data_IF_517574910540
#
_entry.id   IF_517574910540
#
_cell.length_a   1.000
_cell.length_b   1.000
_cell.length_c   1.000
_cell.angle_alpha   90.00
_cell.angle_beta   90.00
_cell.angle_gamma   90.00
#
_symmetry.space_group_name_H-M   'P 1'
#
loop_
_entity.id
_entity.type
_entity.pdbx_description
1 polymer ?
#
# COMPACT_ATOMS: atom_id res chain seq x y z
N UNK A 1 23.18 1.14 16.29
CA UNK A 1 22.23 0.34 15.58
C UNK A 1 21.51 0.93 14.47
N UNK A 2 22.10 1.17 13.12
CA UNK A 2 21.10 2.18 12.21
C UNK A 2 20.32 1.26 12.02
N UNK A 3 19.12 1.87 12.54
CA UNK A 3 17.71 1.84 11.92
C UNK A 3 17.64 0.94 10.73
N UNK A 4 17.13 0.37 10.37
CA UNK A 4 16.94 0.03 8.74
C UNK A 4 15.99 0.96 8.27
N UNK A 5 16.31 1.93 7.19
CA UNK A 5 15.38 2.78 6.47
C UNK A 5 15.54 2.76 5.27
N UNK A 6 14.19 2.49 4.49
CA UNK A 6 13.90 2.56 3.59
C UNK A 6 13.36 4.01 2.82
N UNK A 7 14.20 4.99 1.75
CA UNK A 7 13.78 6.34 1.25
C UNK A 7 12.78 5.26 -0.08
N UNK A 8 12.03 6.61 -0.53
CA UNK A 8 11.33 6.70 -1.79
C UNK A 8 10.92 8.24 -2.04
N UNK A 9 9.70 7.84 -2.80
CA UNK A 9 9.69 9.03 -3.12
C UNK A 9 8.48 8.85 -4.71
N UNK A 10 8.46 10.64 -5.11
CA UNK A 10 7.47 10.70 -6.19
C UNK A 10 7.97 10.27 -7.51
N UNK A 11 7.58 10.55 -8.61
CA UNK A 11 7.83 10.30 -9.94
C UNK A 11 9.16 11.20 -10.57
N UNK A 12 8.46 12.62 -9.94
CA UNK A 12 9.02 13.93 -10.10
C UNK A 12 10.19 14.48 -9.14
N UNK A 13 10.89 13.48 -8.09
CA UNK A 13 11.82 13.32 -7.17
C UNK A 13 11.62 14.88 -6.23
N UNK A 14 10.27 15.40 -6.25
CA UNK A 14 10.27 16.43 -5.34
C UNK A 14 9.72 15.97 -3.83
N UNK A 15 8.88 15.49 -3.99
CA UNK A 15 8.32 14.51 -3.01
C UNK A 15 9.71 13.34 -2.29
N UNK A 16 10.07 13.25 -1.10
CA UNK A 16 10.94 12.14 -0.44
C UNK A 16 9.59 12.10 0.64
N UNK A 17 10.38 10.63 0.77
CA UNK A 17 9.72 10.22 2.42
C UNK A 17 10.73 8.71 2.68
N UNK A 18 10.96 8.49 4.10
CA UNK A 18 11.59 7.47 4.76
C UNK A 18 10.52 6.33 5.55
N UNK A 19 10.54 5.59 5.05
CA UNK A 19 9.77 4.07 5.64
C UNK A 19 10.69 3.71 6.89
N UNK A 20 9.98 3.55 7.74
CA UNK A 20 11.35 3.49 9.35
C UNK A 20 10.91 1.96 9.93
N UNK A 21 9.65 1.58 9.35
CA UNK A 21 10.16 0.19 9.54
C UNK A 21 9.37 -1.12 8.75
N UNK A 22 9.88 -2.26 8.60
CA UNK A 22 9.03 -3.04 7.28
C UNK A 22 7.55 -3.08 7.14
N UNK A 23 6.83 -3.27 6.20
CA UNK A 23 5.02 -3.36 6.43
C UNK A 23 4.56 -4.51 6.89
N UNK A 24 3.62 -4.66 7.55
CA UNK A 24 2.56 -5.42 8.27
C UNK A 24 2.32 -6.69 7.29
N UNK A 25 2.21 -5.99 5.79
CA UNK A 25 1.82 -7.15 4.66
C UNK A 25 1.66 -5.93 3.45
N UNK A 26 2.46 -6.64 2.26
CA UNK A 26 2.14 -6.66 0.77
C UNK A 26 1.03 -6.84 0.01
N UNK A 27 -0.03 -6.46 -0.20
CA UNK A 27 -1.09 -6.55 -1.03
C UNK A 27 -0.74 -5.85 -2.53
N UNK A 28 -0.53 -7.42 -3.48
CA UNK A 28 -1.16 -6.86 -4.84
C UNK A 28 -2.25 -6.82 -5.02
N UNK A 29 -2.86 -5.97 -5.27
CA UNK A 29 -4.48 -5.42 -5.45
C UNK A 29 -5.00 -5.47 -6.91
N UNK A 30 -5.72 -6.40 -7.63
CA UNK A 30 -6.31 -6.10 -8.71
C UNK A 30 -7.21 -6.03 -9.13
N UNK A 31 -8.20 -5.12 -7.84
CA UNK A 31 -9.16 -4.67 -8.37
C UNK A 31 -9.85 -3.54 -9.21
N UNK A 32 -10.68 -3.38 -9.79
CA UNK A 32 -10.65 -1.77 -11.02
C UNK A 32 -11.07 -0.99 -10.40
N UNK A 33 -10.81 -0.50 -9.34
CA UNK A 33 -10.87 0.75 -8.48
C UNK A 33 -9.21 1.10 -8.54
N UNK A 34 -8.60 -0.47 -8.49
CA UNK A 34 -7.15 -0.04 -8.20
C UNK A 34 -6.15 -0.17 -9.60
N UNK A 35 -6.92 -0.63 -10.34
CA UNK A 35 -6.21 -0.29 -11.65
C UNK A 35 -6.68 0.90 -12.25
N UNK A 36 -7.86 1.54 -12.52
CA UNK A 36 -8.28 2.47 -12.54
C UNK A 36 -7.15 4.02 -11.57
N UNK A 37 -7.12 3.63 -10.67
CA UNK A 37 -6.62 4.79 -9.56
C UNK A 37 -5.48 5.00 -10.26
N UNK A 38 -3.86 3.99 -10.89
CA UNK A 38 -3.33 3.88 -10.99
C UNK A 38 -2.99 4.05 -12.30
N UNK A 39 -3.71 4.05 -13.25
CA UNK A 39 -3.42 3.48 -14.97
C UNK A 39 -3.24 2.17 -14.90
N UNK A 40 -2.88 0.86 -13.84
CA UNK A 40 -1.54 0.07 -14.12
C UNK A 40 -2.81 -1.19 -14.35
N UNK A 41 -2.13 -2.38 -14.28
CA UNK A 41 -3.18 -3.78 -14.04
C UNK A 41 -3.26 -4.40 -12.51
N UNK A 42 -2.57 -3.57 -12.06
CA UNK A 42 -2.90 -3.35 -10.12
C UNK A 42 -2.19 -2.39 -9.82
N UNK A 43 -2.39 -2.76 -7.94
CA UNK A 43 -1.12 -1.49 -7.12
C UNK A 43 -0.56 -2.54 -6.10
N UNK A 44 0.99 -2.23 -5.83
CA UNK A 44 1.11 -2.87 -4.69
C UNK A 44 1.18 -1.93 -3.51
N UNK A 45 0.54 -2.53 -2.35
CA UNK A 45 0.38 -1.64 -1.30
C UNK A 45 1.02 -2.48 0.07
N UNK A 46 1.95 -1.85 0.80
CA UNK A 46 2.03 -1.82 2.28
C UNK A 46 1.70 -1.23 2.96
N UNK A 47 0.92 -2.41 3.82
CA UNK A 47 0.08 -1.69 4.89
C UNK A 47 1.01 -1.59 6.15
N UNK A 48 0.87 -0.32 6.82
CA UNK A 48 1.99 -0.04 7.65
C UNK A 48 1.34 1.71 8.48
N UNK A 49 1.67 1.84 9.88
CA UNK A 49 1.30 2.49 10.71
C UNK A 49 1.74 4.01 10.25
N UNK A 50 1.21 5.36 10.19
CA UNK A 50 1.36 6.15 9.71
C UNK A 50 2.44 6.90 10.40
N UNK A 51 2.70 6.66 11.29
CA UNK A 51 4.03 7.32 12.15
C UNK A 51 5.44 6.35 11.95
N UNK A 52 5.65 5.76 11.06
CA UNK A 52 6.71 5.22 10.37
C UNK A 52 6.97 5.71 8.94
N UNK A 53 5.94 6.29 8.62
CA UNK A 53 6.61 7.16 7.01
C UNK A 53 6.26 8.30 7.32
N UNK A 54 7.59 8.90 6.98
CA UNK A 54 8.17 10.10 7.35
C UNK A 54 8.20 11.47 5.90
N UNK A 55 7.35 12.15 5.78
CA UNK A 55 8.04 12.95 4.38
C UNK A 55 9.26 13.98 4.98
N UNK A 56 9.98 13.60 3.88
CA UNK A 56 11.46 14.65 4.03
C UNK A 56 11.39 15.61 3.27
N UNK A 57 10.68 15.99 2.27
CA UNK A 57 10.36 17.06 1.54
C UNK A 57 9.50 16.76 0.40
N UNK A 58 8.95 17.68 0.48
CA UNK A 58 7.45 18.01 -1.06
C UNK A 58 6.61 17.84 0.13
N UNK A 59 5.29 17.91 -1.00
CA UNK A 59 4.05 17.66 0.46
C UNK A 59 2.38 16.87 -0.45
N UNK A 60 2.03 16.26 0.36
CA UNK A 60 0.73 15.54 -0.07
C UNK A 60 -0.02 16.48 -0.28
N UNK A 61 -0.83 16.05 -1.61
CA UNK A 61 -2.36 16.36 -1.28
C UNK A 61 -3.36 15.36 -1.65
N UNK A 62 -4.59 15.44 -0.42
CA UNK A 62 -5.60 14.33 -0.28
C UNK A 62 -6.16 14.67 -1.85
N UNK A 63 -7.23 13.16 -1.46
CA UNK A 63 -7.94 13.21 -3.34
C UNK A 63 -9.24 12.23 -2.22
N UNK A 64 -10.20 12.75 -2.18
CA UNK A 64 -11.27 12.00 -1.97
C UNK A 64 -11.81 11.43 -2.62
N UNK A 65 -11.92 10.05 -3.15
CA UNK A 65 -12.58 8.91 -3.81
C UNK A 65 -13.32 7.90 -3.19
N UNK A 66 -14.40 7.84 -4.42
CA UNK A 66 -15.43 6.70 -3.38
C UNK A 66 -15.06 5.55 -3.26
N UNK A 67 -15.73 4.97 -2.46
CA UNK A 67 -15.68 3.79 -1.71
C UNK A 67 -16.92 2.87 -2.00
N UNK A 68 -16.78 1.83 -2.32
CA UNK A 68 -17.65 0.69 -2.37
C UNK A 68 -18.49 0.22 -0.92
N UNK A 69 -17.43 0.45 -0.08
CA UNK A 69 -17.84 0.26 1.51
C UNK A 69 -18.49 1.22 2.10
N UNK A 70 -18.87 2.59 1.12
CA UNK A 70 -19.50 3.75 2.22
C UNK A 70 -18.35 4.76 2.85
N UNK A 71 -17.40 3.81 3.47
CA UNK A 71 -15.96 4.19 4.50
C UNK A 71 -15.04 5.58 3.62
N UNK A 72 -15.07 6.43 3.79
CA UNK A 72 -14.14 7.50 3.18
C UNK A 72 -12.48 6.77 2.80
N UNK A 73 -12.78 6.67 1.37
CA UNK A 73 -11.26 6.69 0.99
C UNK A 73 -9.82 7.57 0.62
N UNK A 74 -9.34 8.11 1.12
CA UNK A 74 -8.75 9.20 1.13
C UNK A 74 -7.15 8.90 0.31
N UNK A 75 -7.14 9.04 -1.10
CA UNK A 75 -5.48 8.79 -1.95
C UNK A 75 -4.76 10.43 -1.50
N UNK A 76 -3.88 10.27 -1.05
CA UNK A 76 -2.87 11.05 -1.31
C UNK A 76 -1.76 11.07 -1.99
N UNK A 77 -1.43 11.94 -2.66
CA UNK A 77 -0.52 12.10 -3.86
C UNK A 77 0.34 13.54 -3.64
N UNK A 78 1.43 13.01 -4.39
CA UNK A 78 2.55 14.16 -4.37
C UNK A 78 1.92 15.67 -5.19
N UNK A 79 1.56 16.44 -4.29
CA UNK A 79 0.88 17.75 -4.81
C UNK A 79 1.78 18.34 -6.19
N UNK A 80 3.00 18.47 -6.24
CA UNK A 80 3.23 18.91 -7.94
C UNK A 80 3.13 17.84 -9.12
N UNK A 81 3.44 15.97 -8.87
CA UNK A 81 3.24 15.47 -10.14
C UNK A 81 2.12 14.41 -10.19
N UNK A 82 1.78 14.38 -8.91
CA UNK A 82 -0.35 13.61 -8.69
C UNK A 82 0.35 11.92 -8.62
N UNK A 83 1.37 12.03 -8.41
CA UNK A 83 1.94 10.49 -8.30
C UNK A 83 1.37 9.72 -6.90
N UNK A 84 0.38 8.80 -6.47
CA UNK A 84 -0.23 8.36 -5.66
C UNK A 84 1.14 7.87 -4.62
N UNK A 85 0.83 8.36 -3.44
CA UNK A 85 2.12 7.68 -2.65
C UNK A 85 1.34 7.05 -1.45
N UNK A 86 0.13 7.39 -1.12
CA UNK A 86 -0.53 5.96 -0.10
C UNK A 86 -1.97 6.41 -0.15
N UNK A 87 -2.84 5.61 0.52
CA UNK A 87 -4.42 5.67 0.92
C UNK A 87 -4.55 5.19 2.39
N UNK A 88 -5.20 6.13 2.61
CA UNK A 88 -6.20 5.72 4.08
C UNK A 88 -7.58 4.97 3.83
N UNK A 89 -7.70 4.48 4.19
CA UNK A 89 -8.82 3.36 4.15
C UNK A 89 -9.52 3.43 5.01
N UNK A 90 -10.68 4.58 5.47
CA UNK A 90 -11.85 4.65 6.52
C UNK A 90 -11.16 5.92 7.05
N UNK A 91 -10.39 6.97 6.62
CA UNK A 91 -9.79 8.24 7.09
C UNK A 91 -9.87 7.94 8.38
N UNK A 92 -8.81 6.99 8.98
CA UNK A 92 -8.64 6.53 10.24
C UNK A 92 -7.12 7.63 10.69
N UNK A 93 -6.19 7.76 9.56
CA UNK A 93 -4.90 8.29 9.95
C UNK A 93 -3.83 7.46 10.83
N UNK A 94 -4.13 6.39 11.24
CA UNK A 94 -2.80 5.61 12.04
C UNK A 94 -2.55 4.27 11.54
N UNK A 95 -3.14 4.52 9.88
CA UNK A 95 -2.74 3.04 8.87
C UNK A 95 -2.57 3.65 7.53
N UNK A 96 -1.88 3.19 6.97
CA UNK A 96 -2.07 3.59 5.60
C UNK A 96 -1.52 2.42 4.77
N UNK A 97 -2.02 2.40 3.34
CA UNK A 97 -1.50 1.75 2.13
C UNK A 97 -0.54 2.47 1.30
N UNK A 98 0.72 1.95 1.88
CA UNK A 98 2.08 3.21 1.23
C UNK A 98 2.05 2.46 -0.44
N UNK A 99 1.93 2.94 -1.53
CA UNK A 99 2.33 2.35 -2.16
C UNK A 99 4.35 2.01 -2.64
N UNK A 100 4.11 0.60 -2.51
CA UNK A 100 5.84 -0.25 -2.55
C UNK A 100 6.69 0.34 -3.55
N UNK A 101 6.29 0.13 -5.01
CA UNK A 101 6.72 0.56 -6.38
C UNK A 101 6.74 2.25 -6.16
N UNK A 102 6.89 3.21 -4.97
CA UNK A 102 7.50 4.37 -5.08
C UNK A 102 8.91 4.50 -4.13
N UNK A 103 9.49 2.88 -3.38
CA UNK A 103 10.37 2.85 -2.88
C UNK A 103 11.79 3.47 -3.95
N UNK A 104 12.70 3.61 -3.46
CA UNK A 104 14.34 3.50 -4.23
C UNK A 104 14.50 2.24 -4.63
N UNK A 105 14.62 1.44 -3.80
CA UNK A 105 14.58 -0.28 -4.03
C UNK A 105 13.01 -0.80 -3.84
N UNK A 106 12.06 -1.17 -4.77
CA UNK A 106 10.89 -1.58 -4.85
C UNK A 106 11.09 -3.14 -4.72
N UNK A 107 12.40 -3.56 -4.92
CA UNK A 107 12.50 -5.28 -4.84
C UNK A 107 12.26 -5.85 -3.78
N UNK A 108 12.48 -4.83 -2.91
CA UNK A 108 12.89 -5.73 -1.05
C UNK A 108 11.73 -6.10 -0.60
N UNK A 109 10.47 -5.70 -1.23
CA UNK A 109 8.99 -5.50 -0.53
C UNK A 109 8.29 -6.30 -1.78
N UNK A 110 8.52 -7.42 -2.40
CA UNK A 110 7.38 -8.39 -2.99
C UNK A 110 5.96 -8.29 -2.48
N UNK A 111 5.17 -8.99 -3.30
CA UNK A 111 3.61 -8.86 -2.65
C UNK A 111 3.41 -10.70 -1.64
N UNK A 112 3.30 -9.87 -0.53
CA UNK A 112 2.54 -11.42 0.32
C UNK A 112 1.75 -12.08 0.00
N UNK A 113 0.83 -11.36 -1.06
CA UNK A 113 -0.66 -12.45 -1.47
C UNK A 113 -1.30 -10.98 -2.52
N UNK A 114 -1.76 -11.78 -3.44
CA UNK A 114 -2.38 -11.15 -4.37
C UNK A 114 -4.31 -11.22 -4.02
N UNK A 115 -4.92 -10.20 -4.02
CA UNK A 115 -6.31 -9.60 -3.92
C UNK A 115 -6.84 -9.31 -5.20
N UNK A 116 -8.13 -9.79 -4.35
CA UNK A 116 -9.32 -9.47 -5.73
C UNK A 116 -8.55 -9.62 -7.35
N UNK A 117 -8.38 -11.10 -7.41
CA UNK A 117 -8.07 -11.69 -8.97
C UNK A 117 -8.84 -12.11 -9.82
N UNK A 118 -9.91 -11.73 -8.90
CA UNK A 118 -11.46 -12.37 -9.91
C UNK A 118 -11.14 -11.15 -11.70
N UNK A 119 -10.79 -9.95 -10.69
CA UNK A 119 -10.44 -9.08 -11.83
C UNK A 119 -9.46 -8.67 -12.50
N UNK A 120 -8.17 -9.09 -12.03
CA UNK A 120 -7.22 -9.65 -13.23
C UNK A 120 -6.89 -9.56 -14.51
N UNK A 121 -6.41 -8.68 -14.85
CA UNK A 121 -6.37 -8.66 -16.71
C UNK A 121 -5.79 -10.48 -16.92
N UNK A 122 -5.90 -11.01 -18.00
CA UNK A 122 -5.69 -12.00 -18.19
C UNK A 122 -4.28 -12.30 -18.69
N UNK A 123 -3.83 -10.90 -19.40
CA UNK A 123 -1.99 -11.12 -19.62
C UNK A 123 -1.38 -11.09 -18.37
N UNK A 124 -1.58 -10.41 -16.64
CA UNK A 124 -0.91 -10.52 -15.81
C UNK A 124 -0.74 -12.34 -15.63
N UNK A 125 0.37 -12.75 -15.05
CA UNK A 125 1.11 -14.08 -14.68
C UNK A 125 1.29 -14.13 -13.04
N UNK A 126 0.47 -14.52 -12.33
CA UNK A 126 0.89 -14.84 -10.62
C UNK A 126 1.82 -15.91 -10.12
N UNK A 127 3.13 -15.44 -9.60
CA UNK A 127 3.81 -16.43 -9.33
C UNK A 127 3.19 -17.45 -8.13
N UNK A 128 3.09 -18.98 -8.45
CA UNK A 128 2.22 -19.95 -7.78
C UNK A 128 2.86 -20.22 -6.41
N UNK A 129 3.90 -19.34 -6.17
CA UNK A 129 4.17 -19.25 -4.32
C UNK A 129 3.28 -18.20 -4.21
N UNK A 130 3.01 -17.52 -4.31
CA UNK A 130 2.43 -16.12 -3.46
C UNK A 130 0.99 -16.33 -3.68
N UNK A 131 0.58 -16.48 -2.54
CA UNK A 131 -1.20 -16.52 -2.21
C UNK A 131 -2.34 -15.70 -2.99
N UNK A 132 -3.47 -16.11 -3.70
CA UNK A 132 -4.03 -15.46 -5.08
C UNK A 132 -5.07 -15.60 -4.17
N UNK A 133 -6.15 -14.70 -4.08
CA UNK A 133 -7.83 -14.80 -4.02
C UNK A 133 -8.66 -14.02 -4.84
N UNK A 134 -9.70 -14.76 -5.17
CA UNK A 134 -10.22 -14.01 -6.15
C UNK A 134 -10.98 -12.51 -5.35
N UNK A 135 -11.11 -13.00 -4.28
CA UNK A 135 -11.81 -11.76 -3.19
C UNK A 135 -10.40 -10.82 -2.16
N UNK A 136 -11.07 -10.30 -1.34
CA UNK A 136 -10.07 -10.38 0.14
C UNK A 136 -9.96 -11.73 0.89
N UNK A 137 -8.79 -12.14 1.50
CA UNK A 137 -8.66 -13.32 1.96
C UNK A 137 -9.39 -13.38 3.35
N UNK A 138 -9.82 -14.75 3.21
CA UNK A 138 -11.19 -14.99 4.78
C UNK A 138 -10.70 -14.62 6.20
N UNK A 139 -9.41 -14.68 6.46
CA UNK A 139 -8.59 -14.62 7.63
C UNK A 139 -7.45 -14.02 7.66
N UNK A 140 -6.71 -12.86 8.53
CA UNK A 140 -5.57 -12.18 8.55
C UNK A 140 -4.71 -13.19 9.12
N UNK A 141 -4.68 -14.46 9.38
CA UNK A 141 -4.10 -15.06 10.18
C UNK A 141 -3.31 -16.23 8.69
N UNK A 142 -3.94 -16.27 7.75
CA UNK A 142 -3.49 -16.43 6.28
C UNK A 142 -2.71 -16.46 5.87
N UNK A 143 -2.41 -14.86 6.47
CA UNK A 143 -1.56 -14.09 5.64
C UNK A 143 -0.48 -13.24 6.21
N UNK A 144 -0.65 -12.54 7.50
CA UNK A 144 -0.11 -12.13 8.31
C UNK A 144 0.89 -12.44 8.96
N UNK A 145 1.98 -12.25 9.36
CA UNK A 145 2.70 -12.78 10.42
C UNK A 145 2.09 -12.38 11.94
N UNK A 146 2.39 -13.48 12.83
CA UNK A 146 1.99 -12.58 14.44
C UNK A 146 2.60 -11.79 14.50
N UNK A 147 3.82 -11.11 14.61
CA UNK A 147 4.31 -9.65 14.89
C UNK A 147 3.14 -8.28 13.76
N UNK A 148 3.47 -8.68 12.81
CA UNK A 148 1.95 -7.56 11.82
C UNK A 148 1.03 -7.95 12.67
N UNK A 149 0.36 -9.14 13.23
CA UNK A 149 -1.08 -8.59 13.60
C UNK A 149 -0.82 -8.47 14.88
N UNK A 150 0.26 -8.72 15.92
CA UNK A 150 0.16 -7.76 16.87
C UNK A 150 0.40 -6.33 17.09
N UNK A 151 1.16 -5.42 15.79
CA UNK A 151 1.06 -3.98 15.33
C UNK A 151 -0.24 -3.91 15.26
N UNK A 152 -1.15 -4.35 14.04
CA UNK A 152 -2.21 -4.35 13.74
C UNK A 152 -3.43 -3.76 14.92
N UNK A 153 -3.41 -4.84 15.85
CA UNK A 153 -3.75 -4.96 16.76
C UNK A 153 -4.00 -3.58 18.13
N UNK A 154 -2.20 -3.38 17.95
CA UNK A 154 -1.99 -2.10 19.04
C UNK A 154 -2.36 -0.55 18.22
N UNK A 155 -2.70 -1.15 17.04
CA UNK A 155 -3.62 0.34 16.30
C UNK A 155 -5.40 -0.04 16.98
N UNK A 156 -5.74 -1.18 17.62
CA UNK A 156 -6.88 -0.43 17.56
C UNK A 156 -7.72 -1.08 16.60
N UNK A 157 -7.53 -2.20 15.76
CA UNK A 157 -7.91 -3.52 14.78
C UNK A 157 -7.93 -4.89 15.11
#
# INVERSE_FOLDING_TARGET
MHANSWPGGCCCTRLRYRLKAEPMVVHCCHCTQCQRMTGSGFVVNGVIETSNVEIETGSLKPFRLPSETGRPLIVYRCADCGTDICTDYGARETMIFLRMTTLDDPKRFGPDVHIFTRSKLPWVSLPPQVPAYEGFYPAFEEVWTSEALQRRRALGF
#
